data_IF_156848929390
#
_entry.id   IF_156848929390
#
_cell.length_a   1.000
_cell.length_b   1.000
_cell.length_c   1.000
_cell.angle_alpha   90.00
_cell.angle_beta   90.00
_cell.angle_gamma   90.00
#
_symmetry.space_group_name_H-M   'P 1'
#
loop_
_entity.id
_entity.type
_entity.pdbx_description
1 polymer ?
#
# COMPACT_ATOMS: atom_id res chain seq x y z
N UNK A 1 17.26 10.42 -7.71
CA UNK A 1 16.02 9.42 -7.63
C UNK A 1 16.26 8.32 -6.40
N UNK A 2 15.99 8.98 -5.10
CA UNK A 2 15.91 7.96 -3.88
C UNK A 2 15.67 6.77 -4.21
N UNK A 3 16.56 5.61 -3.75
CA UNK A 3 15.92 4.61 -3.72
C UNK A 3 15.28 4.51 -2.11
N UNK A 4 13.80 4.28 -2.20
CA UNK A 4 13.41 4.90 -1.05
C UNK A 4 13.13 3.48 -0.17
N UNK A 5 14.15 2.30 -0.23
CA UNK A 5 14.26 1.16 0.40
C UNK A 5 12.96 0.24 -0.19
N UNK A 6 12.42 0.53 -0.91
CA UNK A 6 11.51 -0.64 -1.27
C UNK A 6 11.96 -1.54 -2.66
N UNK A 7 11.81 -2.64 -1.98
CA UNK A 7 12.03 -4.24 -2.65
C UNK A 7 10.91 -4.53 -2.96
N UNK A 8 11.58 -5.10 -4.33
CA UNK A 8 10.65 -6.36 -4.98
C UNK A 8 10.23 -7.84 -4.10
N UNK A 9 9.21 -7.82 -3.78
CA UNK A 9 9.35 -9.56 -2.67
C UNK A 9 8.34 -10.18 -3.77
N UNK A 10 7.45 -9.87 -4.49
CA UNK A 10 6.91 -11.42 -5.08
C UNK A 10 5.59 -10.36 -6.10
N UNK A 11 5.36 -11.21 -7.22
CA UNK A 11 4.77 -10.97 -8.24
C UNK A 11 3.78 -12.21 -8.04
N UNK A 12 2.31 -11.82 -8.50
CA UNK A 12 1.39 -13.30 -8.65
C UNK A 12 0.72 -12.92 -9.49
N UNK A 13 0.01 -14.60 -10.15
CA UNK A 13 0.12 -15.29 -11.46
C UNK A 13 -1.04 -13.93 -12.18
N UNK A 14 -1.88 -13.25 -11.05
CA UNK A 14 -2.60 -12.34 -11.21
C UNK A 14 -2.16 -10.92 -12.04
N UNK A 15 -0.94 -10.68 -12.11
CA UNK A 15 -0.13 -9.79 -12.35
C UNK A 15 -0.36 -8.80 -11.35
N UNK A 16 -0.67 -8.96 -10.21
CA UNK A 16 0.12 -8.56 -8.83
C UNK A 16 1.25 -8.22 -8.55
N UNK A 17 1.99 -6.76 -8.21
CA UNK A 17 3.26 -7.10 -7.84
C UNK A 17 3.42 -6.00 -6.39
N UNK A 18 4.21 -6.69 -5.31
CA UNK A 18 4.43 -6.31 -4.45
C UNK A 18 5.58 -6.07 -3.72
N UNK A 19 5.50 -4.51 -3.39
CA UNK A 19 7.28 -4.05 -3.28
C UNK A 19 7.39 -4.14 -1.54
N UNK A 20 8.57 -4.22 -0.85
CA UNK A 20 8.36 -4.03 0.31
C UNK A 20 9.68 -3.18 0.85
N UNK A 21 9.18 -2.46 2.14
CA UNK A 21 10.31 -1.85 2.46
C UNK A 21 10.58 -2.44 3.99
N UNK A 22 11.85 -2.39 4.94
CA UNK A 22 12.04 -2.88 5.97
C UNK A 22 11.56 -2.18 6.99
N UNK A 23 10.90 -1.31 7.06
CA UNK A 23 9.86 -0.72 8.20
C UNK A 23 8.64 -1.36 8.20
N UNK A 24 8.68 -2.37 7.24
CA UNK A 24 6.97 -3.31 7.09
C UNK A 24 5.86 -2.69 5.98
N UNK A 25 6.55 -1.29 5.91
CA UNK A 25 5.60 -0.71 4.62
C UNK A 25 5.30 -1.56 3.35
N UNK A 26 4.36 -1.37 2.73
CA UNK A 26 4.26 -2.02 1.40
C UNK A 26 3.35 -1.62 0.41
N UNK A 27 4.24 -1.35 -1.20
CA UNK A 27 3.26 -1.03 -2.22
C UNK A 27 3.32 -2.65 -2.78
N UNK A 28 1.64 -2.20 -3.15
CA UNK A 28 1.03 -3.16 -4.45
C UNK A 28 0.79 -2.08 -5.59
N UNK A 29 1.07 -3.21 -6.65
CA UNK A 29 1.00 -2.55 -7.94
C UNK A 29 -0.10 -3.69 -8.37
N UNK A 30 -1.54 -3.48 -9.00
CA UNK A 30 -2.06 -3.91 -9.05
C UNK A 30 -2.51 -4.56 -10.82
N UNK A 31 -2.92 -5.37 -11.43
CA UNK A 31 -2.78 -5.15 -12.67
C UNK A 31 -2.83 -4.09 -13.85
N UNK A 32 -3.82 -3.52 -13.47
CA UNK A 32 -4.46 -2.12 -13.69
C UNK A 32 -3.82 -0.89 -13.34
N UNK A 33 -2.56 -0.80 -13.17
CA UNK A 33 -1.58 -0.07 -12.85
C UNK A 33 -2.33 0.63 -11.50
N UNK A 34 -3.31 0.37 -11.08
CA UNK A 34 -3.53 1.06 -9.52
C UNK A 34 -2.72 0.71 -8.42
N UNK A 35 -2.17 1.90 -7.67
CA UNK A 35 -1.23 1.41 -6.72
C UNK A 35 -1.75 1.43 -5.39
N UNK A 36 -1.63 0.57 -4.04
CA UNK A 36 -2.08 0.93 -2.76
C UNK A 36 -0.92 0.97 -2.11
N UNK A 37 -0.71 2.15 -1.54
CA UNK A 37 0.37 2.16 -0.40
C UNK A 37 -0.45 2.14 0.98
N UNK A 38 0.35 1.01 1.80
CA UNK A 38 0.51 0.94 2.94
C UNK A 38 1.74 0.92 3.79
N UNK A 39 1.41 1.88 5.03
CA UNK A 39 2.83 1.66 6.43
C UNK A 39 2.77 0.49 6.96
N UNK A 40 3.79 0.44 8.16
CA UNK A 40 4.14 -0.63 9.19
C UNK A 40 3.21 -1.38 9.41
N UNK A 41 2.91 -2.25 10.27
CA UNK A 41 1.99 -3.06 10.73
C UNK A 41 1.33 -2.13 12.18
N UNK A 42 0.29 -2.09 12.09
CA UNK A 42 0.34 -1.15 13.47
C UNK A 42 -0.31 -2.26 14.72
N UNK A 43 0.25 -2.90 15.93
CA UNK A 43 -0.30 -3.63 16.34
C UNK A 43 -1.44 -2.82 17.36
N UNK A 44 -2.45 -3.26 18.25
CA UNK A 44 -3.50 -2.93 18.65
C UNK A 44 -3.62 -3.56 20.40
N UNK A 45 -3.42 -2.57 21.44
CA UNK A 45 -3.76 -3.68 22.66
C UNK A 45 -5.03 -4.59 22.23
N UNK A 46 -5.62 -4.46 21.77
CA UNK A 46 -7.08 -5.31 22.48
C UNK A 46 -7.92 -5.63 21.16
N UNK A 47 -7.38 -5.34 19.75
CA UNK A 47 -8.03 -5.79 18.43
C UNK A 47 -6.96 -6.76 17.23
N UNK A 48 -7.48 -6.70 16.13
CA UNK A 48 -6.71 -6.58 15.27
C UNK A 48 -5.74 -6.03 14.45
N UNK A 49 -4.41 -6.28 14.26
CA UNK A 49 -3.01 -5.46 14.04
C UNK A 49 -3.69 -5.07 12.42
N UNK A 50 -3.50 -3.76 12.07
CA UNK A 50 -3.99 -3.04 10.81
C UNK A 50 -2.78 -1.99 10.04
N UNK A 51 -3.37 -2.12 9.19
CA UNK A 51 -2.14 -1.02 8.45
C UNK A 51 -2.55 0.24 7.77
N UNK A 52 -1.93 1.45 7.67
CA UNK A 52 -2.77 2.48 7.78
C UNK A 52 -2.65 2.78 5.95
N UNK A 53 -3.51 3.24 4.94
CA UNK A 53 -2.85 3.42 3.59
C UNK A 53 -2.78 4.87 3.73
N UNK A 54 -1.97 5.64 2.27
CA UNK A 54 -1.67 6.38 1.92
C UNK A 54 -1.78 6.83 0.58
N UNK A 55 -2.31 8.27 0.17
CA UNK A 55 -2.68 8.31 -0.89
C UNK A 55 -1.01 8.71 -1.39
N UNK A 56 -1.05 8.94 -3.12
CA UNK A 56 0.42 9.53 -3.21
C UNK A 56 1.30 10.69 -3.17
N UNK A 57 0.41 11.56 -2.54
CA UNK A 57 1.19 12.44 -1.95
C UNK A 57 1.96 12.17 -0.41
N UNK A 58 1.45 10.51 -0.17
CA UNK A 58 1.52 10.40 1.26
C UNK A 58 0.83 10.80 2.51
N UNK A 59 -0.25 11.17 2.31
CA UNK A 59 -1.41 11.89 2.77
C UNK A 59 -2.43 10.54 3.49
N UNK A 60 -2.16 10.55 4.51
CA UNK A 60 -3.52 9.50 5.57
C UNK A 60 -4.68 9.38 4.69
N UNK A 61 -5.01 8.39 4.46
CA UNK A 61 -6.66 7.89 3.43
C UNK A 61 -7.04 7.75 4.83
N UNK A 62 -8.39 8.50 5.40
CA UNK A 62 -9.12 8.09 6.83
C UNK A 62 -10.20 6.82 6.36
N UNK A 63 -10.25 6.33 6.97
CA UNK A 63 -10.81 4.80 7.46
C UNK A 63 -12.20 5.53 7.50
N UNK A 64 -13.14 5.51 6.49
CA UNK A 64 -14.55 5.74 6.83
C UNK A 64 -15.47 4.36 6.52
N UNK A 65 -16.35 3.26 7.06
CA UNK A 65 -16.65 2.38 6.78
C UNK A 65 -18.10 2.67 5.71
N UNK A 66 -18.19 1.80 4.76
CA UNK A 66 -18.48 1.43 3.29
C UNK A 66 -18.03 2.52 2.18
N UNK A 67 -16.73 3.30 2.65
CA UNK A 67 -16.24 3.84 1.63
C UNK A 67 -15.61 3.27 1.05
N UNK A 68 -14.87 3.36 -0.36
CA UNK A 68 -14.48 2.72 -0.92
C UNK A 68 -12.67 3.49 -0.72
N UNK A 69 -12.12 3.34 0.47
CA UNK A 69 -10.36 3.57 0.82
C UNK A 69 -9.46 2.48 0.35
N UNK A 70 -9.79 1.56 -0.71
CA UNK A 70 -8.92 0.79 -1.67
C UNK A 70 -8.34 1.49 -2.55
N UNK A 71 -8.76 2.90 -2.94
CA UNK A 71 -8.20 3.74 -4.09
C UNK A 71 -7.60 4.40 -3.10
N UNK A 72 -6.08 4.83 -3.71
CA UNK A 72 -5.42 5.73 -3.28
C UNK A 72 -4.99 7.10 -4.21
N UNK A 73 -5.98 6.90 -4.73
CA UNK A 73 -5.92 7.78 -6.07
C UNK A 73 -4.63 8.06 -6.88
N UNK A 74 -3.90 6.84 -7.36
CA UNK A 74 -2.84 6.80 -7.96
C UNK A 74 -2.43 5.39 -8.72
N UNK A 75 -2.46 5.71 -9.86
CA UNK A 75 -2.05 4.79 -10.80
C UNK A 75 -1.22 5.25 -11.81
N UNK A 76 0.10 3.81 -12.44
CA UNK A 76 0.67 4.03 -13.36
C UNK A 76 0.35 4.03 -14.58
N UNK A 77 0.46 4.87 -15.22
CA UNK A 77 0.24 4.76 -16.88
C UNK A 77 1.33 4.47 -17.24
N UNK A 78 0.71 3.09 -17.87
CA UNK A 78 1.96 2.43 -19.32
C UNK A 78 2.22 2.62 -20.43
#
# INVERSE_FOLDING_TARGET
MSNYGFQFQAQTRGGYETFAHVDGSIIHIRPNGKIVRTGPKIKTSQGKPYRRRYDQNGDKIQFIPGANTHNTGEKLII
#
